data_IF_244693956141
#
_entry.id   IF_244693956141
#
_cell.length_a   1.000
_cell.length_b   1.000
_cell.length_c   1.000
_cell.angle_alpha   90.00
_cell.angle_beta   90.00
_cell.angle_gamma   90.00
#
_symmetry.space_group_name_H-M   'P 1'
#
loop_
_entity.id
_entity.type
_entity.pdbx_description
1 polymer ?
#
# COMPACT_ATOMS: atom_id res chain seq x y z
N UNK A 1 -14.64 27.50 -21.07
CA UNK A 1 -14.17 26.93 -21.86
C UNK A 1 -12.87 26.25 -21.33
N UNK A 2 -12.99 25.00 -21.24
CA UNK A 2 -12.63 23.84 -20.23
C UNK A 2 -11.45 23.40 -21.73
N UNK A 3 -10.51 24.12 -22.05
CA UNK A 3 -9.30 23.72 -22.75
C UNK A 3 -8.78 22.11 -22.20
N UNK A 4 -8.97 21.18 -22.70
CA UNK A 4 -8.35 19.79 -22.48
C UNK A 4 -6.78 20.41 -22.62
N UNK A 5 -6.03 19.20 -21.81
CA UNK A 5 -4.43 19.16 -21.96
C UNK A 5 -4.08 18.54 -23.14
N UNK A 6 -4.89 18.16 -24.12
CA UNK A 6 -4.72 18.10 -25.34
C UNK A 6 -4.56 19.15 -26.46
N UNK A 7 -5.50 20.18 -26.03
CA UNK A 7 -5.95 21.58 -26.46
C UNK A 7 -4.38 22.73 -25.95
N UNK A 8 -3.76 22.99 -24.48
CA UNK A 8 -3.07 22.82 -24.21
C UNK A 8 -1.76 23.02 -24.91
N UNK A 9 -1.05 21.64 -25.14
CA UNK A 9 -0.26 20.87 -26.05
C UNK A 9 -0.43 21.64 -27.85
N UNK A 10 -1.61 21.74 -27.86
CA UNK A 10 -1.73 22.22 -29.37
C UNK A 10 -1.11 23.41 -29.43
N UNK A 11 -1.73 24.63 -28.40
CA UNK A 11 -1.57 25.67 -28.24
C UNK A 11 0.31 26.11 -27.94
N UNK A 12 0.65 25.53 -27.16
CA UNK A 12 2.30 25.31 -26.71
C UNK A 12 2.73 24.74 -28.38
N UNK A 13 2.03 24.33 -28.95
CA UNK A 13 3.21 23.98 -30.36
C UNK A 13 2.76 24.96 -31.50
N UNK A 14 1.51 25.58 -31.50
CA UNK A 14 1.19 26.92 -32.20
C UNK A 14 1.83 27.94 -31.93
N UNK A 15 2.30 27.99 -30.51
CA UNK A 15 3.09 29.13 -29.73
C UNK A 15 4.47 28.93 -29.88
N UNK A 16 4.74 27.90 -30.08
CA UNK A 16 6.83 26.90 -30.51
C UNK A 16 6.99 27.66 -31.58
N UNK A 17 5.79 27.50 -32.72
CA UNK A 17 6.09 28.25 -33.51
C UNK A 17 5.80 29.87 -34.22
N UNK A 18 4.80 30.57 -33.59
CA UNK A 18 5.19 31.77 -33.05
C UNK A 18 6.52 32.01 -32.48
N UNK A 19 7.09 31.58 -31.59
CA UNK A 19 8.07 31.88 -30.82
C UNK A 19 9.31 31.51 -31.69
N UNK A 20 9.59 30.81 -32.98
CA UNK A 20 10.63 30.31 -33.75
C UNK A 20 10.77 31.62 -35.18
N UNK A 21 9.05 32.01 -35.34
CA UNK A 21 9.21 33.31 -36.18
C UNK A 21 9.32 34.81 -35.70
N UNK A 22 9.68 34.66 -33.93
CA UNK A 22 9.92 36.12 -33.04
C UNK A 22 11.22 35.70 -32.72
N UNK A 23 12.24 34.93 -33.08
CA UNK A 23 13.40 34.65 -32.50
C UNK A 23 13.83 33.91 -31.42
N UNK A 24 12.74 33.09 -31.04
CA UNK A 24 13.33 32.55 -29.79
C UNK A 24 13.54 30.98 -29.97
N UNK A 25 14.77 30.64 -29.15
CA UNK A 25 15.22 29.63 -29.75
C UNK A 25 14.77 28.51 -28.23
N UNK A 26 13.47 27.99 -28.92
CA UNK A 26 12.99 26.63 -28.16
C UNK A 26 13.62 25.60 -27.77
N UNK A 27 15.14 25.19 -28.07
CA UNK A 27 15.58 23.99 -28.07
C UNK A 27 16.18 23.84 -26.33
N UNK A 28 16.84 24.49 -25.60
CA UNK A 28 16.62 23.99 -24.42
C UNK A 28 15.41 23.58 -23.37
N UNK A 29 14.46 24.38 -24.08
CA UNK A 29 12.97 24.13 -23.04
C UNK A 29 12.34 22.80 -23.62
N UNK A 30 12.85 22.32 -24.88
CA UNK A 30 12.70 21.12 -25.58
C UNK A 30 13.55 19.55 -24.99
N UNK A 31 14.64 20.29 -24.77
CA UNK A 31 15.87 19.30 -24.30
C UNK A 31 15.85 18.63 -22.47
N UNK A 32 14.90 20.07 -21.95
CA UNK A 32 14.78 19.91 -20.78
C UNK A 32 13.24 18.56 -20.15
N UNK A 33 11.87 19.06 -21.02
CA UNK A 33 11.30 17.79 -20.93
C UNK A 33 11.54 16.79 -21.61
N UNK A 34 12.90 16.41 -22.36
CA UNK A 34 13.13 14.82 -22.56
C UNK A 34 13.73 14.12 -21.67
N UNK A 35 14.08 14.78 -20.73
CA UNK A 35 14.87 14.52 -19.53
C UNK A 35 14.14 14.31 -18.10
N UNK A 36 12.29 14.58 -18.29
CA UNK A 36 11.62 14.04 -17.13
C UNK A 36 11.91 12.74 -16.94
N UNK A 37 12.08 12.58 -15.53
CA UNK A 37 11.92 11.25 -15.19
C UNK A 37 10.61 10.33 -15.49
N UNK A 38 9.57 10.90 -15.50
CA UNK A 38 8.62 10.39 -16.04
C UNK A 38 8.47 9.56 -17.59
N UNK A 39 9.18 10.81 -18.24
CA UNK A 39 9.41 10.01 -19.40
C UNK A 39 10.34 8.39 -19.90
N UNK A 40 11.04 8.01 -19.17
CA UNK A 40 11.71 7.27 -18.79
C UNK A 40 10.83 6.06 -18.24
N UNK A 41 10.02 6.29 -17.29
CA UNK A 41 9.60 5.18 -16.14
C UNK A 41 8.89 4.04 -16.68
N UNK A 42 8.41 3.04 -16.51
CA UNK A 42 7.70 1.70 -16.19
C UNK A 42 6.40 2.02 -15.64
N UNK A 43 5.15 2.81 -15.98
CA UNK A 43 4.06 2.89 -15.50
C UNK A 43 3.41 0.91 -15.17
N UNK A 44 2.93 1.42 -13.80
CA UNK A 44 2.03 0.14 -13.03
C UNK A 44 0.44 0.47 -12.44
N UNK A 45 -0.10 0.02 -12.91
CA UNK A 45 -1.83 0.34 -12.00
C UNK A 45 -1.42 -0.47 -10.78
N UNK A 46 -2.45 0.37 -9.98
CA UNK A 46 -2.57 -0.14 -8.08
C UNK A 46 -3.55 0.49 -7.55
N UNK A 47 -3.85 0.09 -6.65
CA UNK A 47 -4.65 0.62 -5.62
C UNK A 47 -4.35 1.33 -4.14
N UNK A 48 -4.85 2.26 -3.99
CA UNK A 48 -4.35 3.32 -2.70
C UNK A 48 -4.66 2.23 -1.50
N UNK A 49 -3.37 2.27 -0.67
CA UNK A 49 -3.74 1.22 0.67
C UNK A 49 -4.29 1.82 1.69
N UNK A 50 -4.79 3.06 1.51
CA UNK A 50 -5.01 3.85 3.02
C UNK A 50 -6.86 3.84 3.21
N UNK A 51 -7.54 3.62 2.28
CA UNK A 51 -8.57 3.07 2.82
C UNK A 51 -9.64 2.43 2.07
N UNK A 52 -10.93 1.63 2.15
CA UNK A 52 -11.83 1.34 1.97
C UNK A 52 -12.46 2.13 0.31
N UNK A 53 -12.03 3.17 0.40
CA UNK A 53 -12.84 3.66 -1.22
C UNK A 53 -11.68 2.96 -2.48
N UNK A 54 -10.43 2.43 -2.30
CA UNK A 54 -9.72 1.84 -3.16
C UNK A 54 -9.21 2.69 -4.53
N UNK A 55 -8.92 3.56 -4.33
CA UNK A 55 -8.59 4.92 -5.40
C UNK A 55 -7.42 4.10 -6.20
N UNK A 56 -7.85 4.21 -7.40
CA UNK A 56 -6.89 3.79 -8.33
C UNK A 56 -5.56 4.67 -8.36
N UNK A 57 -4.84 4.29 -8.97
CA UNK A 57 -3.02 4.89 -8.67
C UNK A 57 -2.27 4.27 -9.84
N UNK A 58 -1.64 5.54 -10.66
CA UNK A 58 -0.31 4.83 -11.27
C UNK A 58 1.08 4.90 -10.31
N UNK A 59 1.53 4.18 -10.19
CA UNK A 59 2.75 3.80 -9.73
C UNK A 59 4.14 3.81 -10.94
N UNK A 60 4.97 5.24 -11.28
CA UNK A 60 5.99 5.15 -11.99
C UNK A 60 7.31 4.99 -11.26
N UNK A 61 8.12 3.65 -11.81
CA UNK A 61 9.37 2.96 -11.72
C UNK A 61 10.45 3.23 -12.53
N UNK A 62 11.28 3.65 -12.28
CA UNK A 62 12.95 3.46 -12.99
C UNK A 62 13.63 2.26 -12.61
N UNK A 63 14.17 1.75 -13.03
CA UNK A 63 15.36 0.48 -12.72
C UNK A 63 14.82 -0.41 -14.26
N UNK A 64 16.40 -1.28 -14.18
CA UNK A 64 16.04 -2.19 -14.78
C UNK A 64 16.87 -3.65 -14.24
N UNK A 65 15.47 -4.50 -13.68
CA UNK A 65 16.77 -5.62 -12.77
C UNK A 65 17.68 -6.76 -13.54
N UNK A 66 17.15 -6.43 -15.21
CA UNK A 66 18.13 -7.67 -16.00
C UNK A 66 19.39 -6.68 -16.00
N UNK A 67 19.51 -5.13 -15.83
CA UNK A 67 20.47 -4.42 -15.72
C UNK A 67 20.98 -4.29 -14.37
N UNK A 68 20.70 -4.86 -13.23
CA UNK A 68 21.14 -4.84 -11.90
C UNK A 68 20.96 -3.44 -11.47
N UNK A 69 19.89 -2.62 -12.20
CA UNK A 69 19.66 -1.33 -11.46
C UNK A 69 18.40 -2.22 -10.54
N UNK A 70 18.21 -1.09 -9.13
CA UNK A 70 17.45 -1.27 -8.15
C UNK A 70 15.87 -0.52 -8.93
N UNK A 71 15.19 -0.39 -8.80
CA UNK A 71 13.54 -0.03 -9.22
C UNK A 71 13.37 0.81 -7.97
N UNK A 72 12.70 2.14 -8.36
CA UNK A 72 12.70 3.17 -7.41
C UNK A 72 11.90 3.65 -7.96
N UNK A 73 10.91 4.15 -7.20
CA UNK A 73 9.10 4.39 -7.54
C UNK A 73 9.99 6.46 -7.56
N UNK A 74 9.38 7.28 -8.71
CA UNK A 74 9.77 8.60 -8.51
C UNK A 74 8.56 9.06 -8.88
N UNK A 75 7.10 8.39 -9.03
CA UNK A 75 5.77 9.32 -8.77
C UNK A 75 4.92 8.40 -8.87
N UNK A 76 3.72 8.75 -7.78
CA UNK A 76 2.54 8.13 -8.00
C UNK A 76 1.31 9.34 -8.22
N UNK A 77 0.56 9.16 -9.42
CA UNK A 77 -0.63 9.49 -9.25
C UNK A 77 -1.94 9.08 -9.17
N UNK A 78 -3.00 9.54 -9.09
CA UNK A 78 -3.85 9.04 -9.27
C UNK A 78 -4.35 8.46 -10.97
N UNK A 79 -5.14 7.27 -11.16
CA UNK A 79 -5.45 6.75 -12.39
C UNK A 79 -6.73 7.16 -13.07
N UNK A 80 -6.94 8.34 -13.86
CA UNK A 80 -7.60 8.70 -14.66
C UNK A 80 -8.84 7.43 -15.04
N UNK A 81 -8.55 6.37 -15.49
CA UNK A 81 -9.43 5.69 -16.27
C UNK A 81 -9.71 5.12 -14.69
N UNK A 82 -9.61 4.94 -13.65
CA UNK A 82 -10.23 4.38 -12.44
C UNK A 82 -11.62 5.06 -12.16
N UNK A 83 -13.00 4.28 -11.98
CA UNK A 83 -14.12 4.36 -11.62
C UNK A 83 -14.51 5.36 -10.72
N UNK A 84 -13.81 5.19 -9.48
CA UNK A 84 -13.92 5.53 -8.54
C UNK A 84 -13.70 6.77 -8.37
N UNK A 85 -12.22 6.72 -8.78
CA UNK A 85 -11.31 8.49 -8.05
C UNK A 85 -10.98 9.51 -9.64
N UNK A 86 -11.26 8.45 -10.64
CA UNK A 86 -11.27 9.12 -12.15
C UNK A 86 -10.05 9.91 -11.98
N UNK A 87 -8.70 10.05 -11.51
CA UNK A 87 -7.45 10.92 -11.41
C UNK A 87 -7.36 11.24 -10.03
N UNK A 88 -8.58 11.48 -9.40
CA UNK A 88 -8.32 12.66 -8.05
C UNK A 88 -7.59 11.78 -6.78
N UNK A 89 -7.06 12.26 -6.05
CA UNK A 89 -6.29 11.66 -4.89
C UNK A 89 -6.76 12.59 -3.92
N UNK A 90 -6.98 12.20 -2.96
CA UNK A 90 -6.70 12.73 -1.36
C UNK A 90 -5.22 12.83 -0.98
N UNK A 91 -4.67 13.86 0.38
CA UNK A 91 -3.23 14.12 0.22
C UNK A 91 -2.89 12.72 0.85
N UNK A 92 -3.00 11.69 1.68
CA UNK A 92 -2.39 10.85 1.62
C UNK A 92 -2.25 9.81 0.43
N UNK A 93 -3.10 9.78 -0.50
CA UNK A 93 -2.77 9.22 -1.94
C UNK A 93 -1.62 10.25 -2.67
N UNK A 94 -1.77 11.22 -2.80
CA UNK A 94 -1.35 12.16 -3.60
C UNK A 94 0.62 11.83 -2.85
N UNK A 95 0.69 11.45 -1.77
CA UNK A 95 1.91 11.68 -0.75
C UNK A 95 2.63 10.09 -0.50
N UNK A 96 1.91 9.06 -1.37
CA UNK A 96 2.51 7.42 -1.58
C UNK A 96 3.40 7.25 -2.02
N UNK A 97 3.96 8.11 -2.90
CA UNK A 97 5.25 8.23 -2.86
C UNK A 97 6.45 8.13 -1.56
N UNK A 98 6.44 9.54 -1.35
CA UNK A 98 6.82 9.36 0.76
C UNK A 98 6.67 8.39 0.82
N UNK A 99 5.67 8.13 1.04
CA UNK A 99 5.54 6.67 2.53
C UNK A 99 6.34 5.18 1.27
N UNK A 100 6.46 5.57 0.16
CA UNK A 100 7.38 4.01 -0.14
C UNK A 100 8.49 4.20 -0.30
N UNK A 101 9.38 5.22 -0.50
CA UNK A 101 10.47 5.38 -0.21
C UNK A 101 11.05 5.95 0.81
N UNK A 102 10.06 5.67 1.67
CA UNK A 102 10.52 6.22 3.68
C UNK A 102 12.00 5.65 3.71
N UNK A 103 13.18 6.13 4.02
CA UNK A 103 13.87 5.26 4.71
C UNK A 103 13.82 5.01 5.93
N UNK A 104 12.64 5.26 6.76
CA UNK A 104 12.15 4.69 8.39
C UNK A 104 11.29 3.63 8.36
N UNK A 105 10.87 3.31 6.69
CA UNK A 105 10.30 1.82 6.78
C UNK A 105 10.67 0.62 7.45
N UNK A 106 10.32 -0.14 8.16
CA UNK A 106 10.08 -1.14 8.86
C UNK A 106 10.64 -2.25 7.46
N UNK A 107 11.23 -2.79 7.57
CA UNK A 107 12.12 -3.96 6.30
C UNK A 107 11.46 -4.88 6.96
N UNK A 108 12.09 -5.38 8.46
CA UNK A 108 12.05 -6.81 8.70
C UNK A 108 11.34 -6.90 10.60
N UNK A 109 10.76 -7.85 10.80
CA UNK A 109 10.10 -7.75 11.94
C UNK A 109 10.61 -7.30 13.14
N UNK A 110 10.65 -6.64 14.15
CA UNK A 110 10.82 -6.25 14.91
C UNK A 110 10.66 -7.21 16.47
N UNK A 111 11.13 -7.31 17.75
CA UNK A 111 10.65 -7.63 18.89
C UNK A 111 11.27 -7.19 19.97
N UNK A 112 10.54 -6.92 20.66
CA UNK A 112 10.68 -6.18 21.96
C UNK A 112 10.79 -7.38 23.18
N UNK A 113 11.57 -7.70 23.87
CA UNK A 113 11.43 -8.48 24.78
C UNK A 113 10.77 -8.05 26.30
N UNK A 114 10.54 -8.89 27.03
CA UNK A 114 9.58 -8.55 28.20
C UNK A 114 10.82 -8.09 29.04
N UNK A 115 10.68 -6.91 29.51
CA UNK A 115 11.56 -5.96 29.97
C UNK A 115 12.60 -5.36 29.73
N UNK A 116 12.49 -5.01 28.59
CA UNK A 116 13.26 -4.77 27.54
C UNK A 116 12.66 -3.18 27.09
N UNK A 117 13.42 -2.39 26.87
CA UNK A 117 12.87 -0.87 26.12
C UNK A 117 13.09 -0.63 24.65
N UNK A 118 14.42 -1.73 24.38
CA UNK A 118 15.01 -1.24 22.76
C UNK A 118 14.17 -2.33 21.75
N UNK A 119 13.77 -1.94 20.24
CA UNK A 119 12.99 -2.59 19.54
C UNK A 119 14.70 -3.69 18.82
N UNK A 120 14.83 -4.83 18.28
CA UNK A 120 15.43 -5.90 18.13
C UNK A 120 14.93 -6.17 16.51
N UNK A 121 15.76 -6.30 15.99
CA UNK A 121 15.45 -6.80 14.18
C UNK A 121 15.85 -8.11 14.53
N UNK A 122 14.41 -9.03 13.72
CA UNK A 122 15.21 -10.36 14.15
C UNK A 122 13.96 -11.23 12.59
N UNK A 123 14.51 -12.13 12.39
CA UNK A 123 14.39 -12.69 10.85
C UNK A 123 12.50 -12.85 10.63
N UNK A 124 12.13 -13.00 9.60
CA UNK A 124 10.88 -13.48 9.50
C UNK A 124 10.48 -15.07 9.88
N UNK A 125 11.24 -15.75 9.52
CA UNK A 125 11.25 -17.21 10.18
C UNK A 125 10.93 -17.17 11.78
N UNK A 126 11.93 -16.42 12.68
CA UNK A 126 12.34 -16.24 13.63
C UNK A 126 10.67 -15.74 14.69
N UNK A 127 10.45 -14.50 13.78
CA UNK A 127 9.09 -13.91 13.72
C UNK A 127 7.69 -14.96 14.00
N UNK A 128 7.78 -15.38 13.10
CA UNK A 128 6.17 -16.67 12.22
C UNK A 128 6.55 -17.61 13.20
N UNK A 129 7.59 -18.20 13.55
CA UNK A 129 7.69 -19.74 14.51
C UNK A 129 7.51 -19.26 16.18
N UNK A 130 8.19 -17.96 16.65
CA UNK A 130 7.19 -17.27 18.11
C UNK A 130 5.83 -17.00 18.31
N UNK A 131 5.70 -16.32 17.16
CA UNK A 131 3.80 -16.28 16.88
C UNK A 131 3.05 -17.21 16.90
N UNK A 132 3.61 -18.38 16.07
CA UNK A 132 2.63 -19.44 16.00
C UNK A 132 2.88 -20.15 17.54
N UNK A 133 4.14 -20.15 17.86
CA UNK A 133 4.28 -20.88 19.10
C UNK A 133 3.55 -20.53 20.42
N UNK A 134 3.23 -19.19 20.45
CA UNK A 134 2.49 -18.42 21.46
C UNK A 134 0.92 -18.70 21.06
N UNK A 135 0.54 -18.47 20.14
CA UNK A 135 -1.24 -18.85 19.57
C UNK A 135 -1.29 -20.42 20.04
N UNK A 136 -0.53 -21.05 19.58
CA UNK A 136 -0.53 -22.55 19.92
C UNK A 136 -0.76 -22.78 21.65
N UNK A 137 0.49 -22.56 21.90
CA UNK A 137 0.43 -22.68 23.33
C UNK A 137 -1.03 -22.17 24.03
N UNK A 138 -1.41 -20.88 23.89
CA UNK A 138 -2.75 -20.29 24.23
C UNK A 138 -3.70 -21.00 24.28
N UNK A 139 -3.96 -21.34 22.99
CA UNK A 139 -5.14 -22.57 22.71
C UNK A 139 -5.23 -23.57 23.31
N UNK A 140 -4.10 -24.25 23.53
CA UNK A 140 -3.70 -25.64 23.95
C UNK A 140 -4.25 -25.33 25.69
N UNK A 141 -3.95 -24.59 26.46
CA UNK A 141 -4.06 -23.96 27.44
C UNK A 141 -5.28 -23.83 27.55
N UNK A 142 -6.27 -23.01 26.73
CA UNK A 142 -7.56 -22.42 27.15
C UNK A 142 -8.92 -22.29 26.24
N UNK A 143 -8.80 -23.66 25.66
CA UNK A 143 -9.55 -24.07 24.37
C UNK A 143 -10.53 -24.00 24.85
N UNK A 144 -11.88 -24.16 24.73
CA UNK A 144 -13.12 -24.63 25.03
C UNK A 144 -13.96 -25.56 24.02
N UNK A 145 -13.68 -26.85 24.27
CA UNK A 145 -14.73 -27.82 23.39
C UNK A 145 -15.91 -28.07 23.80
N UNK A 146 -16.66 -27.79 25.05
CA UNK A 146 -17.62 -28.07 25.50
C UNK A 146 -17.68 -27.22 26.98
N UNK A 147 -19.19 -26.45 26.78
CA UNK A 147 -19.98 -26.19 28.15
C UNK A 147 -19.83 -26.70 29.07
N UNK A 148 -20.70 -25.97 29.73
CA UNK A 148 -20.78 -26.79 31.13
C UNK A 148 -22.35 -27.47 31.12
N UNK A 149 -22.66 -27.17 30.11
CA UNK A 149 -24.20 -28.06 29.78
C UNK A 149 -24.11 -29.04 28.63
N UNK A 150 -22.59 -29.57 28.05
CA UNK A 150 -22.17 -30.56 27.36
C UNK A 150 -22.23 -30.32 26.20
N UNK A 151 -22.57 -28.53 25.53
CA UNK A 151 -22.40 -28.57 23.86
C UNK A 151 -21.58 -28.35 23.55
N UNK A 152 -21.36 -28.67 22.33
CA UNK A 152 -20.13 -28.08 21.47
C UNK A 152 -20.03 -27.23 20.92
N UNK A 153 -18.63 -25.88 21.38
CA UNK A 153 -18.92 -24.41 21.55
C UNK A 153 -17.45 -24.31 20.62
N UNK A 154 -16.03 -24.75 21.07
CA UNK A 154 -14.97 -24.93 19.78
C UNK A 154 -14.79 -23.81 19.95
N UNK A 155 -14.62 -23.07 21.20
CA UNK A 155 -14.45 -21.58 21.27
C UNK A 155 -12.69 -21.26 21.98
N UNK A 156 -12.28 -20.28 21.66
CA UNK A 156 -11.04 -19.85 22.04
C UNK A 156 -11.36 -18.84 22.44
N UNK A 157 -11.59 -18.13 23.82
CA UNK A 157 -11.75 -16.77 24.27
C UNK A 157 -10.41 -15.80 24.63
N UNK A 158 -9.10 -16.06 25.01
CA UNK A 158 -8.21 -15.70 25.70
C UNK A 158 -7.11 -15.24 24.36
N UNK A 159 -7.64 -15.25 23.13
CA UNK A 159 -7.31 -15.01 21.66
C UNK A 159 -8.16 -13.53 21.34
N UNK A 160 -7.69 -12.66 20.80
CA UNK A 160 -8.77 -11.73 19.77
C UNK A 160 -7.83 -11.26 18.65
N UNK A 161 -9.01 -10.74 17.79
CA UNK A 161 -8.42 -10.46 16.72
C UNK A 161 -8.84 -8.70 16.41
N UNK A 162 -8.31 -7.89 16.38
CA UNK A 162 -8.29 -6.33 16.10
C UNK A 162 -8.03 -6.06 14.71
N UNK A 163 -8.66 -5.50 13.50
CA UNK A 163 -8.36 -5.64 12.10
C UNK A 163 -8.54 -3.84 11.81
N UNK A 164 -7.90 -3.40 10.43
CA UNK A 164 -8.21 -1.78 10.40
C UNK A 164 -9.80 -1.73 9.21
N UNK A 165 -9.65 -0.52 8.56
CA UNK A 165 -10.67 -0.43 7.64
C UNK A 165 -9.83 -0.27 6.62
N UNK A 166 -8.74 -0.30 6.22
CA UNK A 166 -7.54 -0.47 4.84
C UNK A 166 -7.43 -1.65 3.93
N UNK A 167 -7.90 -2.88 5.03
CA UNK A 167 -7.57 -3.92 4.30
C UNK A 167 -8.87 -4.27 3.19
N UNK A 168 -8.35 -5.34 2.07
CA UNK A 168 -9.12 -5.76 1.11
C UNK A 168 -10.20 -7.05 1.52
N UNK A 169 -11.22 -7.36 0.57
CA UNK A 169 -12.02 -8.12 1.47
C UNK A 169 -11.59 -9.44 0.79
N UNK A 170 -10.55 -9.93 0.32
CA UNK A 170 -9.78 -11.38 0.31
C UNK A 170 -9.34 -11.29 1.50
N UNK A 171 -8.57 -10.06 2.10
CA UNK A 171 -7.84 -10.39 3.28
C UNK A 171 -8.60 -10.29 4.62
N UNK A 172 -9.79 -9.65 5.04
CA UNK A 172 -10.49 -9.58 5.83
C UNK A 172 -11.45 -11.03 5.63
N UNK A 173 -11.81 -11.71 4.73
CA UNK A 173 -12.24 -13.46 4.17
C UNK A 173 -11.30 -14.12 4.88
N UNK A 174 -10.17 -14.08 4.72
CA UNK A 174 -9.03 -15.08 5.08
C UNK A 174 -8.80 -15.06 6.42
N UNK A 175 -8.96 -13.98 7.04
CA UNK A 175 -8.73 -13.52 8.40
C UNK A 175 -10.17 -14.24 9.28
N UNK A 176 -11.03 -14.07 8.89
CA UNK A 176 -12.60 -14.48 9.69
C UNK A 176 -12.01 -16.07 9.28
N UNK A 177 -11.66 -16.52 8.25
CA UNK A 177 -11.86 -18.23 8.28
C UNK A 177 -10.83 -18.77 9.39
N UNK A 178 -9.75 -18.12 8.88
CA UNK A 178 -8.46 -18.62 9.65
C UNK A 178 -8.69 -18.62 11.81
N UNK A 179 -9.78 -17.32 11.85
CA UNK A 179 -9.47 -16.85 13.05
C UNK A 179 -10.74 -18.06 13.43
N UNK A 180 -11.91 -17.86 12.58
CA UNK A 180 -13.07 -19.25 13.51
C UNK A 180 -12.45 -20.49 13.15
N UNK A 181 -11.64 -20.96 12.48
CA UNK A 181 -11.15 -22.29 12.61
C UNK A 181 -9.99 -22.30 13.85
N UNK A 182 -9.26 -21.24 14.22
CA UNK A 182 -8.77 -21.19 15.65
C UNK A 182 -9.70 -21.62 16.72
N UNK A 183 -11.24 -21.15 16.41
CA UNK A 183 -11.71 -21.01 17.43
C UNK A 183 -12.49 -19.65 18.10
N UNK A 184 -11.45 -18.70 17.52
CA UNK A 184 -11.70 -17.24 18.09
C UNK A 184 -13.02 -16.85 18.53
N UNK A 185 -13.06 -16.04 19.65
CA UNK A 185 -14.40 -15.40 19.19
C UNK A 185 -14.34 -13.83 18.85
N UNK A 186 -13.89 -13.20 19.60
CA UNK A 186 -13.45 -11.70 19.58
C UNK A 186 -12.87 -11.59 18.37
N UNK A 187 -13.60 -11.03 17.65
CA UNK A 187 -12.95 -10.13 15.97
C UNK A 187 -13.76 -9.21 16.46
N UNK A 188 -12.60 -8.24 16.31
CA UNK A 188 -13.07 -6.93 16.06
C UNK A 188 -12.38 -6.12 14.98
N UNK A 189 -13.15 -4.93 14.49
CA UNK A 189 -12.54 -4.06 13.20
C UNK A 189 -12.50 -2.55 13.70
N UNK A 190 -11.63 -1.74 12.99
CA UNK A 190 -11.21 -0.21 13.59
C UNK A 190 -13.02 0.37 13.00
N UNK A 191 -13.39 -0.10 11.93
CA UNK A 191 -14.77 0.67 11.37
C UNK A 191 -15.99 0.37 12.11
N UNK A 192 -16.06 -1.03 12.67
CA UNK A 192 -16.89 -1.10 13.59
C UNK A 192 -17.14 -0.75 15.05
N UNK A 193 -16.52 0.08 15.79
CA UNK A 193 -16.39 0.27 17.00
C UNK A 193 -17.43 1.96 17.61
#
# INVERSE_FOLDING_TARGET
MDASRRDFLKIATVGGTAAAVFGFDLKPAYAELRTLKIGRASETRSTCPYCAVGCGTIIYTIGDRAKNVTAQVVHVEGDPDHPTNRGTLCPKGSSLQQEIMNDRRLLKPQVRRPGGTDWQDISWDDAINEIAARIKKTRDDTFVEKDAAGHTVNRLESLAFIGGCTDTNEFNYRVVKSMRALGVVHLENQARV
#
